data_IF_204912431820
#
_entry.id   IF_204912431820
#
_cell.length_a   1.000
_cell.length_b   1.000
_cell.length_c   1.000
_cell.angle_alpha   90.00
_cell.angle_beta   90.00
_cell.angle_gamma   90.00
#
_symmetry.space_group_name_H-M   'P 1'
#
loop_
_entity.id
_entity.type
_entity.pdbx_description
1 polymer ?
#
# COMPACT_ATOMS: atom_id res chain seq x y z
N UNK A 1 -10.37 12.47 -7.80
CA UNK A 1 -9.77 11.74 -6.98
C UNK A 1 -8.50 12.81 -6.58
N UNK A 2 -8.10 12.95 -5.58
CA UNK A 2 -7.32 14.67 -4.81
C UNK A 2 -5.97 13.91 -4.72
N UNK A 3 -5.07 13.95 -6.15
CA UNK A 3 -3.61 13.73 -5.73
C UNK A 3 -2.87 14.20 -4.47
N UNK A 4 -2.41 13.96 -3.21
CA UNK A 4 -1.92 14.99 -2.48
C UNK A 4 -0.67 15.48 -3.09
N UNK A 5 -0.23 17.00 -2.92
CA UNK A 5 0.44 17.90 -3.31
C UNK A 5 2.26 17.04 -2.72
N UNK A 6 1.80 16.25 -2.00
CA UNK A 6 3.58 15.86 -1.09
C UNK A 6 3.76 14.96 -1.96
N UNK A 7 4.77 14.34 -1.84
CA UNK A 7 5.62 13.43 -2.54
C UNK A 7 5.48 12.17 -2.02
N UNK A 8 5.27 10.83 -2.38
CA UNK A 8 5.45 9.59 -2.21
C UNK A 8 6.52 9.15 -0.73
N UNK A 9 5.70 8.75 -0.02
CA UNK A 9 6.53 8.19 1.41
C UNK A 9 6.55 6.92 0.97
N UNK A 10 5.46 6.04 0.68
CA UNK A 10 5.82 4.39 0.65
C UNK A 10 5.19 4.16 -0.99
N UNK A 11 5.26 3.39 -1.32
CA UNK A 11 4.78 2.69 -2.44
C UNK A 11 4.57 1.31 -2.64
N UNK A 12 3.66 0.29 -2.74
CA UNK A 12 3.66 -0.91 -2.43
C UNK A 12 2.85 -1.07 -4.24
N UNK A 13 3.67 -2.29 -4.70
CA UNK A 13 2.76 -2.47 -6.00
C UNK A 13 2.61 -4.05 -6.08
N UNK A 14 1.95 -4.81 -6.27
CA UNK A 14 1.53 -6.06 -5.98
C UNK A 14 1.81 -6.93 -5.35
N UNK A 15 1.50 -6.52 -3.96
CA UNK A 15 2.00 -7.25 -2.74
C UNK A 15 0.87 -8.28 -2.51
N UNK A 16 1.49 -9.70 -2.54
CA UNK A 16 1.06 -10.86 -2.24
C UNK A 16 1.80 -11.37 -0.92
N UNK A 17 0.80 -11.50 0.22
CA UNK A 17 1.36 -12.03 1.59
C UNK A 17 0.49 -13.33 1.77
N UNK A 18 1.21 -14.37 2.50
CA UNK A 18 0.77 -15.44 2.42
C UNK A 18 1.47 -15.98 3.93
N UNK A 19 -0.03 -16.69 4.72
CA UNK A 19 0.35 -17.34 6.33
C UNK A 19 0.27 -18.84 6.29
N UNK A 20 0.72 -19.44 6.01
CA UNK A 20 1.18 -20.73 5.70
C UNK A 20 1.02 -20.55 4.36
N UNK A 21 -0.60 -22.13 3.93
CA UNK A 21 -0.77 -22.01 3.04
C UNK A 21 -1.94 -20.65 2.32
N UNK A 22 -2.51 -20.13 3.36
CA UNK A 22 -3.65 -18.95 3.41
C UNK A 22 -3.11 -17.68 2.58
N UNK A 23 -3.37 -17.32 2.08
CA UNK A 23 -3.12 -16.12 1.22
C UNK A 23 -3.55 -14.61 1.33
N UNK A 24 -3.39 -14.36 2.61
CA UNK A 24 -3.96 -13.38 3.03
C UNK A 24 -4.13 -11.84 2.33
N UNK A 25 -2.96 -11.37 1.50
CA UNK A 25 -2.94 -10.09 0.81
C UNK A 25 -3.09 -10.59 -0.85
N UNK A 26 -3.96 -10.45 -1.37
CA UNK A 26 -4.07 -11.05 -2.90
C UNK A 26 -3.97 -9.69 -3.90
N UNK A 27 -2.40 -9.12 -4.44
CA UNK A 27 -2.23 -8.29 -6.02
C UNK A 27 -2.60 -6.89 -4.93
N UNK A 28 -2.58 -6.32 -4.41
CA UNK A 28 -2.26 -5.01 -2.95
C UNK A 28 -1.61 -4.13 -3.94
N UNK A 29 -1.98 -2.94 -3.92
CA UNK A 29 -1.27 -1.52 -4.32
C UNK A 29 -1.97 -0.85 -3.67
N UNK A 30 -0.61 -0.24 -2.91
CA UNK A 30 -0.64 0.53 -2.25
C UNK A 30 0.45 2.40 -2.61
N UNK A 31 -0.18 3.44 -2.04
CA UNK A 31 0.32 4.11 -1.84
C UNK A 31 -0.37 5.25 -0.89
N UNK A 32 0.73 5.52 0.17
CA UNK A 32 1.38 5.90 1.07
C UNK A 32 1.97 7.80 0.40
N UNK A 33 1.43 8.81 0.78
CA UNK A 33 1.67 10.60 0.40
C UNK A 33 2.44 10.88 2.18
N UNK A 34 3.31 11.70 1.82
CA UNK A 34 4.57 12.13 3.16
C UNK A 34 2.94 12.98 3.74
N UNK A 35 3.00 12.39 5.60
CA UNK A 35 2.34 12.90 6.29
C UNK A 35 0.57 12.13 6.14
N UNK A 36 0.70 11.67 5.45
CA UNK A 36 -0.47 10.74 5.27
C UNK A 36 -0.63 9.33 6.89
N UNK A 37 -1.53 9.90 7.29
CA UNK A 37 -1.28 8.67 8.15
C UNK A 37 -2.63 7.49 7.93
N UNK A 38 -1.91 5.92 8.07
CA UNK A 38 -2.66 5.14 7.59
C UNK A 38 -2.76 3.97 9.23
N UNK A 39 -3.73 3.39 9.06
CA UNK A 39 -4.14 2.38 10.21
C UNK A 39 -4.69 1.27 9.75
#
# INVERSE_FOLDING_TARGET
MQVSETEVAVEIIGMHKWYGDFHVLRDINLKVMRGERIV
#
